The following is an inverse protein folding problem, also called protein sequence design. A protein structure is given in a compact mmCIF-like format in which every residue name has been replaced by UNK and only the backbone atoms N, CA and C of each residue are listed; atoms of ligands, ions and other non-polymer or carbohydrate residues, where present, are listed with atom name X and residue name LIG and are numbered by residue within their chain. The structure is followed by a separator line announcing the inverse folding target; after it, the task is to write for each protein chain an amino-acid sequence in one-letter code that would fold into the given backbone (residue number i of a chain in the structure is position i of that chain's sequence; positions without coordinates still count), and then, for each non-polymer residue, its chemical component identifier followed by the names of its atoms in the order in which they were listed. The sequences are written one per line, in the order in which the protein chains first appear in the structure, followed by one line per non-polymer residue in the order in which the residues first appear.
data_IF_561104658412
#
_entry.id   IF_561104658412
#
_cell.length_a   1.000
_cell.length_b   1.000
_cell.length_c   1.000
_cell.angle_alpha   90.00
_cell.angle_beta   90.00
_cell.angle_gamma   90.00
#
_symmetry.space_group_name_H-M   'P 1'
#
loop_
_entity.id
_entity.type
_entity.pdbx_description
1 polymer ?
#
# COMPACT_ATOMS: atom_id res chain seq x y z
N UNK A 1 51.59 -6.40 35.45
CA UNK A 1 51.41 -5.37 34.49
C UNK A 1 49.75 -5.57 34.04
N UNK A 2 49.11 -4.64 34.19
CA UNK A 2 48.55 -3.29 33.97
C UNK A 2 47.35 -4.01 32.59
N UNK A 3 46.21 -3.70 32.50
CA UNK A 3 45.60 -1.76 32.90
C UNK A 3 44.42 -2.57 32.94
N UNK A 4 43.31 -2.32 33.64
CA UNK A 4 42.14 -1.97 33.70
C UNK A 4 41.32 -1.42 32.42
N UNK A 5 40.00 -1.65 32.01
CA UNK A 5 38.87 -0.53 31.21
C UNK A 5 37.30 -0.84 31.85
N UNK A 6 37.01 0.08 32.51
CA UNK A 6 35.98 0.09 32.53
C UNK A 6 35.03 1.27 31.82
N UNK A 7 34.01 0.69 30.98
CA UNK A 7 32.99 2.34 30.17
C UNK A 7 32.02 1.42 30.20
N UNK A 8 30.74 2.16 30.26
CA UNK A 8 29.37 2.61 30.79
C UNK A 8 28.69 2.18 29.46
N UNK A 9 27.19 1.74 29.59
CA UNK A 9 25.91 1.79 28.72
C UNK A 9 25.40 3.21 28.66
N UNK A 10 25.53 3.87 27.44
CA UNK A 10 24.95 5.07 27.10
C UNK A 10 23.46 4.96 27.57
N UNK A 11 22.96 5.53 28.70
CA UNK A 11 21.46 6.11 28.56
C UNK A 11 21.47 7.28 27.86
N UNK A 12 20.16 7.23 26.94
CA UNK A 12 19.63 8.31 25.99
C UNK A 12 17.99 8.70 26.93
N UNK A 13 18.46 9.82 27.18
CA UNK A 13 17.24 10.63 27.94
C UNK A 13 16.29 11.77 27.25
N UNK A 14 15.55 11.04 26.27
CA UNK A 14 14.25 11.78 25.81
C UNK A 14 12.88 11.95 26.58
N UNK A 15 12.29 13.09 26.29
CA UNK A 15 10.90 12.73 26.74
C UNK A 15 9.66 11.97 25.71
N UNK A 16 9.65 10.77 26.66
CA UNK A 16 8.51 9.98 25.98
C UNK A 16 7.27 10.54 26.28
N UNK A 17 6.46 11.21 24.90
CA UNK A 17 5.45 11.66 25.14
C UNK A 17 4.68 10.44 24.43
N UNK A 18 4.71 8.71 25.21
CA UNK A 18 4.25 7.52 24.91
C UNK A 18 2.68 8.12 25.48
N UNK A 19 1.82 8.14 24.28
CA UNK A 19 0.28 7.87 23.77
C UNK A 19 0.37 6.14 23.86
N UNK A 20 1.48 5.26 24.50
CA UNK A 20 1.09 4.05 24.31
C UNK A 20 -0.68 3.15 24.89
N UNK A 21 -1.48 3.39 24.12
CA UNK A 21 -2.35 2.35 24.22
C UNK A 21 -1.83 1.25 24.18
N UNK A 22 -1.63 0.64 25.34
CA UNK A 22 -1.35 -0.86 25.60
C UNK A 22 -3.31 -1.64 24.94
N UNK A 23 -3.32 -2.01 23.91
CA UNK A 23 -4.77 -3.29 24.09
C UNK A 23 -3.89 -4.48 24.02
N UNK A 24 -3.02 -4.97 25.00
CA UNK A 24 -2.36 -6.02 25.16
C UNK A 24 -3.61 -7.03 25.50
N UNK A 25 -4.15 -7.75 24.14
CA UNK A 25 -4.44 -9.08 24.01
C UNK A 25 -4.44 -9.87 25.06
N UNK A 26 -4.77 -10.31 26.07
CA UNK A 26 -4.31 -11.52 26.98
C UNK A 26 -4.52 -12.79 26.19
N UNK A 27 -3.45 -12.80 24.93
CA UNK A 27 -3.52 -14.79 24.60
C UNK A 27 -3.06 -13.99 22.83
N UNK A 28 -1.86 -14.95 22.76
CA UNK A 28 -1.60 -15.39 21.40
C UNK A 28 -1.07 -14.35 20.67
N UNK A 29 -2.07 -13.30 20.32
CA UNK A 29 -1.75 -12.31 18.87
C UNK A 29 -1.23 -11.01 19.45
N UNK A 30 -0.03 -10.86 19.28
CA UNK A 30 0.68 -9.55 19.66
C UNK A 30 0.58 -9.04 18.34
N UNK A 31 -0.18 -7.77 18.26
CA UNK A 31 -0.24 -6.99 17.17
C UNK A 31 1.60 -6.36 16.82
N UNK A 32 1.91 -6.80 15.58
CA UNK A 32 3.17 -6.18 15.24
C UNK A 32 3.02 -5.05 14.53
N UNK A 33 2.70 -4.64 13.91
CA UNK A 33 2.65 -3.22 13.65
C UNK A 33 2.32 -1.74 14.37
N UNK A 34 2.96 -0.40 13.91
CA UNK A 34 3.05 0.20 14.46
C UNK A 34 1.52 0.52 15.31
N UNK A 35 1.22 1.17 16.24
CA UNK A 35 -0.06 1.73 16.46
C UNK A 35 -0.39 3.37 15.56
N UNK A 36 -1.83 3.28 15.14
CA UNK A 36 -2.27 4.47 14.49
C UNK A 36 -3.31 5.20 15.64
N UNK A 37 -3.61 6.31 15.30
CA UNK A 37 -4.75 6.93 15.48
C UNK A 37 -6.11 6.33 14.53
N UNK A 38 -7.33 5.59 15.14
CA UNK A 38 -8.26 5.23 14.29
C UNK A 38 -8.89 6.67 14.12
N UNK A 39 -10.02 6.10 12.82
CA UNK A 39 -10.61 7.23 12.51
C UNK A 39 -10.62 8.14 11.93
N UNK A 40 -9.12 8.73 11.96
CA UNK A 40 -8.58 9.66 11.22
C UNK A 40 -8.99 10.46 9.95
N UNK A 41 -8.90 9.34 8.99
CA UNK A 41 -8.87 9.11 7.66
C UNK A 41 -9.87 8.78 6.86
N UNK A 42 -10.63 9.68 5.84
CA UNK A 42 -11.81 9.31 5.03
C UNK A 42 -11.53 8.11 4.22
N UNK A 43 -12.40 7.37 3.86
CA UNK A 43 -12.65 6.70 2.92
C UNK A 43 -12.41 7.05 1.31
N UNK A 44 -11.36 6.75 0.90
CA UNK A 44 -10.79 7.01 -0.70
C UNK A 44 -11.78 6.45 -1.67
N UNK A 45 -12.30 7.13 -2.53
CA UNK A 45 -12.75 6.91 -3.39
C UNK A 45 -12.21 6.79 -4.89
N UNK A 46 -11.86 5.35 -5.72
CA UNK A 46 -11.04 5.36 -6.38
C UNK A 46 -11.42 6.32 -7.69
N UNK A 47 -10.78 6.74 -8.76
CA UNK A 47 -11.31 7.09 -10.28
C UNK A 47 -11.59 6.12 -10.74
N UNK A 48 -12.57 6.49 -11.58
CA UNK A 48 -13.62 5.81 -12.68
C UNK A 48 -12.54 5.79 -13.84
N UNK A 49 -11.87 4.53 -14.57
CA UNK A 49 -11.29 4.27 -15.27
C UNK A 49 -12.25 4.74 -17.01
N UNK A 50 -11.31 5.04 -17.22
CA UNK A 50 -11.33 5.64 -18.74
C UNK A 50 -11.34 4.72 -19.56
N UNK A 51 -12.37 4.70 -20.68
CA UNK A 51 -12.07 4.21 -21.89
C UNK A 51 -11.37 4.70 -23.24
N UNK A 52 -10.76 4.17 -23.66
CA UNK A 52 -9.86 4.28 -24.79
C UNK A 52 -10.60 3.53 -26.23
N UNK A 53 -10.26 4.23 -27.26
CA UNK A 53 -11.15 3.91 -28.86
C UNK A 53 -10.64 2.59 -28.97
N UNK A 54 -9.15 2.55 -28.98
CA UNK A 54 -8.83 1.25 -29.80
C UNK A 54 -7.24 0.55 -28.67
N UNK A 55 -6.85 -0.38 -28.71
CA UNK A 55 -5.33 -1.18 -28.08
C UNK A 55 -4.69 -1.36 -29.35
N UNK A 56 -3.10 -0.83 -28.84
CA UNK A 56 -2.34 -1.36 -29.42
C UNK A 56 -1.30 -2.00 -28.78
N UNK A 57 -1.05 -3.41 -29.39
CA UNK A 57 -1.88 -4.03 -30.36
C UNK A 57 -3.33 -4.27 -30.65
N UNK A 58 -3.97 -4.23 -31.49
CA UNK A 58 -5.57 -4.60 -31.47
C UNK A 58 -6.12 -5.84 -31.05
N UNK A 59 -6.63 -6.73 -29.95
CA UNK A 59 -7.19 -7.76 -29.82
C UNK A 59 -6.94 -8.75 -30.47
N UNK A 60 -6.22 -9.81 -31.03
CA UNK A 60 -6.19 -10.93 -31.58
C UNK A 60 -7.65 -11.94 -30.98
N UNK A 61 -8.23 -12.06 -32.50
CA UNK A 61 -9.52 -12.50 -32.21
C UNK A 61 -9.35 -14.23 -31.99
N UNK A 62 -8.23 -14.46 -31.91
CA UNK A 62 -8.10 -16.55 -32.31
C UNK A 62 -7.65 -16.58 -30.83
N UNK A 63 -7.28 -15.63 -30.28
CA UNK A 63 -6.53 -15.77 -28.42
C UNK A 63 -8.26 -15.54 -27.61
N UNK A 64 -9.35 -15.61 -28.24
CA UNK A 64 -10.32 -15.66 -27.23
C UNK A 64 -11.58 -16.08 -27.96
N UNK A 65 -12.13 -17.26 -26.41
CA UNK A 65 -12.68 -17.75 -26.91
C UNK A 65 -14.35 -16.91 -27.52
N UNK A 66 -15.07 -17.40 -28.13
CA UNK A 66 -16.60 -17.09 -28.48
C UNK A 66 -16.59 -15.38 -28.93
N UNK A 67 -15.18 -14.89 -29.23
CA UNK A 67 -14.81 -13.38 -29.99
C UNK A 67 -16.49 -13.04 -30.86
N UNK A 68 -16.17 -14.03 -31.90
CA UNK A 68 -17.93 -13.88 -32.78
C UNK A 68 -18.51 -13.93 -31.86
N UNK A 69 -19.21 -13.93 -31.08
CA UNK A 69 -20.79 -14.17 -30.18
C UNK A 69 -20.43 -12.90 -29.25
N UNK A 70 -19.20 -12.56 -28.87
CA UNK A 70 -19.28 -11.75 -27.64
C UNK A 70 -17.77 -10.95 -28.28
N UNK A 71 -17.79 -9.91 -29.50
CA UNK A 71 -16.82 -9.04 -29.67
C UNK A 71 -16.63 -7.63 -28.62
N UNK A 72 -15.21 -7.12 -28.40
CA UNK A 72 -15.18 -5.87 -27.70
C UNK A 72 -15.91 -4.74 -27.62
N UNK A 73 -16.69 -4.25 -26.77
CA UNK A 73 -17.03 -3.22 -26.85
C UNK A 73 -16.98 -1.82 -26.20
N UNK A 74 -16.11 -2.00 -24.84
CA UNK A 74 -15.07 -1.11 -24.34
C UNK A 74 -13.65 -1.45 -24.26
N UNK A 75 -12.63 -0.19 -24.36
CA UNK A 75 -11.36 -0.50 -24.58
C UNK A 75 -10.56 -0.18 -23.07
N UNK A 76 -9.67 -0.58 -22.46
CA UNK A 76 -9.48 0.32 -21.41
C UNK A 76 -7.90 -0.23 -21.32
N UNK A 77 -6.79 0.83 -21.28
CA UNK A 77 -5.54 0.74 -21.22
C UNK A 77 -4.69 0.81 -19.42
N UNK A 78 -4.59 -0.36 -19.16
CA UNK A 78 -3.94 -0.05 -17.73
C UNK A 78 -2.55 -0.70 -17.71
N UNK A 79 -1.23 0.04 -16.64
CA UNK A 79 -0.10 -0.13 -16.40
C UNK A 79 0.38 -0.73 -15.04
N UNK A 80 0.46 -1.28 -14.88
CA UNK A 80 1.16 -1.99 -13.45
C UNK A 80 2.59 -1.23 -12.92
N UNK A 81 2.37 -0.30 -12.53
CA UNK A 81 3.78 -0.02 -12.25
C UNK A 81 3.81 0.35 -10.14
N UNK A 82 5.47 0.70 -9.94
CA UNK A 82 5.81 1.15 -8.82
C UNK A 82 5.40 2.23 -8.55
N UNK A 83 5.11 2.37 -6.99
CA UNK A 83 4.63 4.05 -6.74
C UNK A 83 4.65 3.82 -4.90
N UNK A 84 4.72 4.94 -4.47
CA UNK A 84 5.17 5.10 -3.45
C UNK A 84 3.28 5.39 -2.66
N UNK A 85 3.01 5.16 -1.40
CA UNK A 85 1.69 5.61 -0.80
C UNK A 85 1.64 5.34 0.64
N UNK A 86 0.72 6.31 0.86
CA UNK A 86 0.38 6.69 2.55
C UNK A 86 -1.04 6.15 2.88
N UNK A 87 -0.49 4.69 3.42
CA UNK A 87 -1.86 3.89 4.65
C UNK A 87 -1.80 5.14 5.59
N UNK A 88 -1.34 5.44 6.21
CA UNK A 88 -1.48 6.37 7.25
C UNK A 88 -1.04 7.62 7.54
N UNK A 89 -1.19 8.75 7.44
CA UNK A 89 -0.65 9.96 8.11
C UNK A 89 0.63 10.09 9.15
N UNK A 90 0.22 9.40 9.80
CA UNK A 90 1.34 9.29 11.06
C UNK A 90 2.79 7.92 10.58
N UNK A 91 2.75 7.12 9.52
CA UNK A 91 3.34 6.13 9.32
C UNK A 91 4.15 6.60 8.09
N UNK A 92 5.70 6.24 7.51
CA UNK A 92 5.90 6.52 6.40
C UNK A 92 5.34 5.69 5.32
N UNK A 93 5.56 6.44 3.87
CA UNK A 93 5.36 5.70 2.61
C UNK A 93 5.65 4.39 2.28
N UNK A 94 5.01 3.89 1.86
CA UNK A 94 4.97 2.34 1.32
C UNK A 94 5.42 2.17 0.24
N UNK A 95 6.10 1.66 -0.71
CA UNK A 95 6.45 0.88 -2.25
C UNK A 95 5.33 -0.17 -2.04
N UNK A 96 4.36 0.46 -3.51
CA UNK A 96 3.32 -0.34 -3.93
C UNK A 96 3.87 -1.07 -5.62
N UNK A 97 3.10 -1.55 -5.89
CA UNK A 97 2.65 -1.85 -7.51
C UNK A 97 1.36 -2.39 -7.38
N UNK A 98 1.18 -0.71 -8.33
CA UNK A 98 -0.33 -0.50 -8.08
C UNK A 98 -0.66 -0.93 -9.81
N UNK A 99 -2.22 -0.96 -10.08
CA UNK A 99 -2.74 -0.48 -11.44
C UNK A 99 -3.11 1.16 -11.54
N UNK A 100 -2.36 1.57 -12.55
CA UNK A 100 -1.70 2.96 -12.86
C UNK A 100 -0.77 4.04 -11.49
N UNK A 101 -0.19 3.13 -11.01
CA UNK A 101 0.46 3.46 -9.53
C UNK A 101 -0.10 3.67 -8.31
N UNK A 102 -1.35 3.57 -8.54
CA UNK A 102 -1.97 4.17 -7.54
C UNK A 102 -2.94 3.00 -6.67
N UNK A 103 -3.25 3.64 -5.45
CA UNK A 103 -4.43 1.75 -4.42
C UNK A 103 -5.12 2.88 -3.78
N UNK A 104 -6.58 2.15 -3.98
CA UNK A 104 -6.82 1.07 -4.71
C UNK A 104 -6.75 1.54 -6.26
N UNK A 105 -6.76 0.29 -7.06
CA UNK A 105 -6.94 0.92 -8.74
C UNK A 105 -8.06 1.39 -9.57
N UNK A 106 -8.29 1.81 -10.40
CA UNK A 106 -9.27 2.32 -11.05
C UNK A 106 -10.71 1.53 -10.78
N UNK A 107 -11.73 2.13 -10.89
CA UNK A 107 -13.10 1.50 -11.43
C UNK A 107 -13.47 1.21 -12.53
N UNK A 108 -14.17 0.12 -12.72
CA UNK A 108 -14.53 -0.13 -13.93
C UNK A 108 -15.95 -0.52 -14.18
#
# INVERSE_FOLDING_TARGET
MKLGLMSFPVLNWGPSVALARTNAGKGGDAVTSPPTRPFVVELPIPPVAQAVQTLEPAPDPAAHQRYSEFPPRMFYEIHQREAKHSFHPYLPENLIWGFDGIFPGPTF
#
